data_IF_548855244995
#
_entry.id   IF_548855244995
#
_cell.length_a   1.000
_cell.length_b   1.000
_cell.length_c   1.000
_cell.angle_alpha   90.00
_cell.angle_beta   90.00
_cell.angle_gamma   90.00
#
_symmetry.space_group_name_H-M   'P 1'
#
loop_
_entity.id
_entity.type
_entity.pdbx_description
1 polymer ?
#
# COMPACT_ATOMS: atom_id res chain seq x y z
N UNK A 1 14.91 -5.36 -0.22
CA UNK A 1 14.99 -4.26 0.13
C UNK A 1 14.76 -3.31 -0.76
N UNK A 2 13.71 -2.19 -0.82
CA UNK A 2 13.40 -1.40 -1.91
C UNK A 2 14.44 -0.56 -1.72
N UNK A 3 15.11 0.32 -2.86
CA UNK A 3 16.16 1.47 -2.99
C UNK A 3 15.08 2.83 -2.97
N UNK A 4 14.96 3.97 -1.93
CA UNK A 4 14.37 5.09 -2.27
C UNK A 4 14.67 5.67 -3.62
N UNK A 5 13.90 6.02 -4.71
CA UNK A 5 14.10 7.11 -5.47
C UNK A 5 14.78 8.20 -4.91
N UNK A 6 15.07 8.62 -5.95
CA UNK A 6 15.89 10.27 -5.42
C UNK A 6 14.76 10.89 -5.27
N UNK A 7 14.79 11.43 -4.31
CA UNK A 7 14.07 12.53 -3.72
C UNK A 7 12.43 12.34 -3.00
N UNK A 8 12.33 11.18 -2.90
CA UNK A 8 10.75 10.91 -2.45
C UNK A 8 10.81 9.71 -0.85
N UNK A 9 10.17 9.80 0.13
CA UNK A 9 9.71 8.67 1.39
C UNK A 9 9.49 7.27 0.10
N UNK A 10 10.04 6.36 1.02
CA UNK A 10 9.99 5.26 0.39
C UNK A 10 8.84 4.80 0.70
N UNK A 11 7.76 4.03 -0.02
CA UNK A 11 6.02 3.91 -0.11
C UNK A 11 5.44 2.35 0.55
N UNK A 12 4.13 2.48 1.12
CA UNK A 12 3.99 1.40 1.47
C UNK A 12 3.96 0.49 0.54
N UNK A 13 4.09 0.25 -1.10
CA UNK A 13 3.30 -0.19 -2.06
C UNK A 13 5.05 -0.58 -2.59
N UNK A 14 6.02 -0.50 -2.11
CA UNK A 14 7.25 -0.63 -2.52
C UNK A 14 8.08 -1.90 -1.68
N UNK A 15 7.57 -2.03 0.16
CA UNK A 15 7.80 -2.60 0.56
C UNK A 15 7.04 -4.14 0.62
N UNK A 16 7.85 -5.26 1.36
CA UNK A 16 6.73 -6.44 1.91
C UNK A 16 5.96 -5.94 2.89
N UNK A 17 4.97 -6.45 2.74
CA UNK A 17 3.74 -6.42 3.65
C UNK A 17 2.68 -7.69 4.23
N UNK A 18 2.51 -7.81 5.51
CA UNK A 18 2.18 -8.08 6.47
C UNK A 18 0.27 -7.44 6.68
N UNK A 19 -0.39 -8.33 6.41
CA UNK A 19 -1.92 -8.18 7.03
C UNK A 19 -2.25 -8.78 7.34
N UNK A 20 -3.25 -8.35 8.38
CA UNK A 20 -4.07 -9.29 9.83
C UNK A 20 -4.82 -9.41 9.32
N UNK A 21 -5.76 -8.78 8.60
CA UNK A 21 -7.53 -8.84 7.93
C UNK A 21 -7.37 -9.94 7.04
N UNK A 22 -6.41 -10.24 6.38
CA UNK A 22 -6.07 -11.37 5.50
C UNK A 22 -6.38 -13.09 6.14
N UNK A 23 -4.84 -12.90 7.44
CA UNK A 23 -4.99 -14.06 7.93
C UNK A 23 -6.08 -14.33 8.53
N UNK A 24 -6.65 -13.07 9.39
CA UNK A 24 -8.38 -13.59 9.54
C UNK A 24 -9.03 -13.97 8.93
N UNK A 25 -9.28 -13.41 7.37
CA UNK A 25 -10.36 -14.01 6.26
C UNK A 25 -10.29 -15.36 6.01
N UNK A 26 -8.52 -15.63 6.24
CA UNK A 26 -7.93 -17.32 5.88
C UNK A 26 -8.23 -17.89 7.22
N UNK A 27 -8.46 -17.42 8.11
CA UNK A 27 -9.14 -18.43 9.73
C UNK A 27 -7.71 -18.48 10.01
N UNK A 28 -6.46 -17.86 9.93
CA UNK A 28 -5.07 -18.29 10.34
C UNK A 28 -4.51 -17.64 11.40
N UNK A 29 -5.84 -16.93 12.20
CA UNK A 29 -5.67 -16.46 13.87
C UNK A 29 -5.60 -16.95 15.16
N UNK A 30 -6.30 -18.62 14.63
CA UNK A 30 -6.02 -19.41 16.08
C UNK A 30 -4.93 -19.80 16.62
N UNK A 31 -4.84 -20.10 17.64
CA UNK A 31 -3.72 -21.12 18.17
C UNK A 31 -2.83 -22.01 17.41
N UNK A 32 -2.09 -22.37 17.35
CA UNK A 32 -1.26 -22.77 17.47
C UNK A 32 -1.02 -23.71 15.30
N UNK A 33 -1.31 -22.16 14.37
CA UNK A 33 -1.59 -22.01 13.13
C UNK A 33 0.13 -21.83 12.81
N UNK A 34 0.69 -23.16 11.40
CA UNK A 34 1.84 -22.62 11.02
C UNK A 34 1.88 -22.56 9.87
N UNK A 35 2.12 -21.44 8.97
CA UNK A 35 1.93 -20.98 7.75
C UNK A 35 3.25 -20.14 6.74
N UNK A 36 3.72 -20.37 5.99
CA UNK A 36 4.36 -19.29 5.14
C UNK A 36 3.61 -18.04 4.14
N UNK A 37 4.49 -16.84 4.68
CA UNK A 37 3.94 -15.58 3.58
C UNK A 37 5.46 -15.68 2.54
N UNK A 38 4.91 -15.57 1.18
CA UNK A 38 6.20 -15.22 0.30
C UNK A 38 5.56 -14.00 -0.64
N UNK A 39 7.04 -13.42 -1.11
CA UNK A 39 6.64 -12.15 -2.13
C UNK A 39 7.73 -12.26 -3.18
N UNK A 40 7.08 -11.71 -4.60
CA UNK A 40 7.31 -11.55 -5.31
C UNK A 40 7.40 -10.37 -6.07
N UNK A 41 8.58 -10.02 -6.50
CA UNK A 41 9.08 -8.73 -7.38
C UNK A 41 9.19 -9.08 -9.14
N UNK A 42 8.97 -8.51 -10.05
CA UNK A 42 9.12 -8.82 -11.39
C UNK A 42 9.24 -9.96 -11.43
N UNK A 43 8.19 -11.07 -10.84
CA UNK A 43 8.57 -12.35 -11.36
C UNK A 43 9.49 -13.24 -10.26
N UNK A 44 10.52 -12.58 -9.56
CA UNK A 44 11.50 -13.07 -8.80
C UNK A 44 10.67 -13.17 -7.17
N UNK A 45 11.36 -14.29 -6.64
CA UNK A 45 11.26 -14.43 -5.12
C UNK A 45 11.79 -13.06 -4.27
N UNK A 46 11.20 -12.42 -3.66
CA UNK A 46 11.63 -11.26 -3.00
C UNK A 46 11.74 -11.13 -1.23
N UNK A 47 11.10 -12.24 -0.81
CA UNK A 47 11.22 -12.87 0.31
C UNK A 47 10.20 -13.13 1.09
N UNK A 48 10.47 -14.54 1.94
CA UNK A 48 9.68 -15.70 2.81
C UNK A 48 9.84 -14.60 4.57
N UNK A 49 8.69 -15.26 5.08
CA UNK A 49 8.80 -15.26 6.15
C UNK A 49 8.37 -16.84 6.73
N UNK A 50 8.27 -17.30 7.69
CA UNK A 50 7.39 -18.30 8.51
C UNK A 50 6.38 -17.30 9.57
N UNK A 51 5.13 -17.78 9.79
CA UNK A 51 4.43 -17.82 10.71
C UNK A 51 3.87 -18.48 11.72
N UNK A 52 3.86 -18.22 12.73
CA UNK A 52 3.34 -19.05 13.80
C UNK A 52 2.37 -18.32 14.99
N UNK A 53 1.30 -18.55 15.03
CA UNK A 53 0.47 -18.05 15.80
C UNK A 53 -0.13 -18.75 17.30
N UNK A 54 0.26 -17.94 18.13
CA UNK A 54 0.21 -18.22 19.46
C UNK A 54 -1.23 -17.71 20.45
N UNK A 55 -1.42 -17.97 21.42
CA UNK A 55 -2.45 -17.14 21.95
C UNK A 55 -2.36 -16.10 22.29
N UNK A 56 -3.54 -15.03 20.94
CA UNK A 56 -2.82 -13.50 21.05
C UNK A 56 -1.53 -12.71 20.75
N UNK A 57 -1.15 -13.65 20.11
CA UNK A 57 0.38 -13.07 19.03
C UNK A 57 0.45 -13.68 17.90
N UNK A 58 1.27 -13.10 17.25
CA UNK A 58 2.18 -14.17 15.93
C UNK A 58 3.31 -14.14 16.27
N UNK A 59 4.28 -15.31 15.98
CA UNK A 59 6.00 -15.03 15.93
C UNK A 59 6.31 -15.46 14.64
N UNK A 60 7.01 -14.32 13.92
CA UNK A 60 7.35 -14.32 12.46
C UNK A 60 8.53 -15.04 12.64
N UNK A 61 9.35 -15.72 12.08
CA UNK A 61 10.73 -16.10 11.53
C UNK A 61 10.79 -15.90 10.42
N UNK A 62 11.95 -15.11 10.55
CA UNK A 62 12.47 -14.78 9.06
C UNK A 62 14.07 -14.43 8.90
N UNK A 63 14.79 -14.68 7.61
CA UNK A 63 16.27 -13.81 7.38
C UNK A 63 16.38 -12.57 6.77
N UNK A 64 16.61 -11.79 7.85
CA UNK A 64 17.01 -10.02 7.67
C UNK A 64 18.46 -9.66 7.21
N UNK A 65 18.82 -8.99 5.84
CA UNK A 65 20.08 -8.16 5.52
C UNK A 65 19.78 -6.73 5.96
N UNK A 66 20.54 -6.20 6.67
CA UNK A 66 20.20 -4.69 6.74
C UNK A 66 21.17 -3.94 5.56
N UNK A 67 20.74 -3.21 4.90
CA UNK A 67 21.36 -2.19 4.01
C UNK A 67 22.68 -2.01 3.99
N UNK A 68 24.18 -2.84 3.06
CA UNK A 68 25.14 -2.88 3.29
C UNK A 68 25.88 -3.70 4.14
N UNK A 69 25.06 -4.33 5.07
CA UNK A 69 25.62 -5.36 5.02
C UNK A 69 25.82 -7.05 4.75
N UNK A 70 27.37 -7.45 4.70
CA UNK A 70 26.71 -8.84 3.89
C UNK A 70 26.08 -9.72 4.27
N UNK A 71 26.36 -9.92 6.05
CA UNK A 71 25.68 -11.31 6.46
C UNK A 71 23.96 -11.01 6.57
N UNK A 72 23.92 -12.33 6.51
CA UNK A 72 22.22 -12.61 7.13
C UNK A 72 21.90 -12.86 8.05
N UNK A 73 21.17 -12.00 8.90
CA UNK A 73 20.47 -12.52 10.50
C UNK A 73 19.43 -13.21 10.05
N UNK A 74 19.00 -14.52 11.48
CA UNK A 74 18.29 -15.21 11.79
C UNK A 74 17.41 -14.38 12.74
N UNK A 75 16.08 -14.05 12.55
CA UNK A 75 15.18 -12.87 13.48
C UNK A 75 13.83 -13.73 13.61
N UNK A 76 13.71 -14.02 14.88
CA UNK A 76 12.74 -14.19 15.58
C UNK A 76 11.62 -12.80 15.88
N UNK A 77 10.57 -12.57 15.55
CA UNK A 77 9.51 -11.14 16.09
C UNK A 77 8.46 -11.42 16.39
N UNK A 78 7.96 -11.31 17.85
CA UNK A 78 6.93 -11.13 18.48
C UNK A 78 6.42 -10.14 17.89
N UNK A 79 4.56 -10.59 17.44
CA UNK A 79 3.21 -9.59 17.13
C UNK A 79 2.61 -9.58 17.88
N UNK A 80 2.27 -9.11 19.25
CA UNK A 80 0.76 -9.21 19.33
C UNK A 80 -0.50 -9.09 18.84
N UNK A 81 -1.25 -9.13 19.19
CA UNK A 81 -2.55 -9.12 18.18
C UNK A 81 -3.92 -8.75 19.38
N UNK A 82 -4.44 -7.96 19.26
CA UNK A 82 -5.38 -7.00 19.87
C UNK A 82 -6.69 -7.06 18.87
N UNK A 83 -7.99 -7.32 19.77
CA UNK A 83 -9.42 -7.38 18.96
C UNK A 83 -9.87 -5.99 19.09
N UNK A 84 -10.84 -5.78 18.35
CA UNK A 84 -12.07 -4.64 18.59
C UNK A 84 -13.25 -4.94 18.16
N UNK A 85 -14.28 -4.69 19.24
CA UNK A 85 -15.78 -4.92 18.55
C UNK A 85 -16.08 -4.59 17.39
N UNK A 86 -17.01 -4.75 16.47
CA UNK A 86 -17.19 -4.10 15.50
C UNK A 86 -18.56 -3.71 15.82
N UNK A 87 -19.61 -2.56 15.21
CA UNK A 87 -20.42 -1.86 15.36
C UNK A 87 -21.89 -2.84 14.98
N UNK A 88 -21.31 -3.47 13.69
CA UNK A 88 -22.37 -4.11 12.95
C UNK A 88 -21.99 -5.63 13.59
N UNK A 89 -21.96 -6.31 14.91
CA UNK A 89 -21.12 -7.17 15.37
C UNK A 89 -19.49 -7.85 14.62
N UNK A 90 -19.59 -9.01 15.42
CA UNK A 90 -18.09 -9.41 15.30
C UNK A 90 -16.78 -8.56 15.55
N UNK A 91 -15.88 -9.31 15.40
CA UNK A 91 -14.41 -8.86 15.87
C UNK A 91 -13.10 -8.66 14.90
N UNK A 92 -12.48 -7.10 14.94
CA UNK A 92 -11.16 -6.97 13.74
C UNK A 92 -10.39 -7.11 14.87
N UNK A 93 -9.31 -7.70 13.71
CA UNK A 93 -7.69 -7.94 14.27
C UNK A 93 -7.11 -6.74 14.30
N UNK A 94 -5.90 -6.34 15.08
CA UNK A 94 -4.78 -5.27 15.00
C UNK A 94 -3.40 -6.07 15.03
N UNK A 95 -2.93 -5.93 14.94
CA UNK A 95 -1.46 -5.62 15.26
C UNK A 95 -0.93 -4.94 16.02
N UNK A 96 -0.51 -5.13 17.32
CA UNK A 96 0.21 -4.39 18.16
C UNK A 96 1.81 -4.01 17.39
N UNK A 97 2.29 -2.70 16.96
CA UNK A 97 3.07 -2.42 16.58
C UNK A 97 4.77 -2.56 17.66
N UNK A 98 5.53 -3.92 17.19
CA UNK A 98 6.35 -4.00 19.08
C UNK A 98 7.61 -3.70 18.80
N UNK A 99 7.59 -2.33 17.81
CA UNK A 99 9.00 -1.64 17.81
C UNK A 99 9.45 -0.55 18.56
N UNK A 100 10.94 -0.56 18.67
CA UNK A 100 11.09 1.15 19.32
C UNK A 100 11.76 1.88 18.39
N UNK A 101 10.91 2.59 19.02
CA UNK A 101 11.53 4.17 17.86
C UNK A 101 12.40 5.63 18.84
N UNK A 102 13.33 5.40 18.14
CA UNK A 102 14.15 6.71 19.26
C UNK A 102 13.87 6.12 20.92
N UNK A 103 14.30 4.83 21.10
CA UNK A 103 14.15 4.65 22.49
C UNK A 103 12.60 4.31 22.90
N UNK A 104 11.44 4.57 22.27
CA UNK A 104 10.00 4.59 22.63
C UNK A 104 9.03 3.44 22.16
N UNK A 105 8.79 2.51 22.65
CA UNK A 105 7.99 1.52 22.32
C UNK A 105 6.51 1.98 21.56
N UNK A 106 6.44 1.54 20.17
CA UNK A 106 5.50 1.76 19.60
C UNK A 106 3.78 1.40 19.84
N UNK A 107 3.67 0.88 20.45
CA UNK A 107 2.06 0.13 21.10
C UNK A 107 1.37 0.57 19.90
N UNK A 108 1.43 0.98 18.82
CA UNK A 108 0.19 1.53 17.67
C UNK A 108 -0.63 0.26 17.03
N UNK A 109 -1.86 0.33 16.77
CA UNK A 109 -2.49 -0.75 16.74
C UNK A 109 -2.38 -0.69 14.87
N UNK A 110 -2.51 -1.42 14.57
CA UNK A 110 -1.98 -1.39 12.45
C UNK A 110 -2.51 -2.62 12.03
N UNK A 111 -3.26 -2.37 10.91
CA UNK A 111 -3.74 -3.64 10.02
C UNK A 111 -2.20 -3.97 9.21
N UNK A 112 -1.69 -3.64 9.18
CA UNK A 112 -0.60 -3.44 8.18
C UNK A 112 0.63 -3.69 8.98
N UNK A 113 1.80 -4.18 8.93
CA UNK A 113 2.81 -4.09 9.15
C UNK A 113 4.00 -3.99 7.85
N UNK A 114 4.95 -3.52 7.51
CA UNK A 114 5.61 -3.47 6.68
C UNK A 114 7.12 -3.73 7.40
N UNK A 115 7.97 -4.65 5.97
CA UNK A 115 9.36 -4.81 6.08
C UNK A 115 10.06 -4.16 5.28
N UNK A 116 10.01 -2.91 5.86
CA UNK A 116 11.27 -2.00 5.02
C UNK A 116 12.49 -1.53 5.75
N UNK A 117 12.72 -2.12 6.82
CA UNK A 117 14.13 -2.47 7.42
C UNK A 117 13.96 -4.29 7.97
N UNK A 118 15.30 -4.14 8.92
CA UNK A 118 14.93 -5.50 10.07
C UNK A 118 13.46 -6.16 10.54
N UNK A 119 13.16 -5.51 10.99
CA UNK A 119 11.84 -5.73 11.53
C UNK A 119 10.67 -5.19 11.33
N UNK A 120 9.16 -6.13 11.23
CA UNK A 120 7.78 -6.07 10.98
C UNK A 120 7.50 -4.51 11.68
N UNK A 121 7.43 -3.75 10.89
CA UNK A 121 6.88 -2.51 11.80
C UNK A 121 5.74 -1.20 11.22
N UNK A 122 4.47 -0.73 11.60
CA UNK A 122 4.15 -0.05 11.41
C UNK A 122 4.55 0.85 10.35
N UNK A 123 3.30 1.58 9.56
CA UNK A 123 3.46 3.01 8.48
C UNK A 123 4.55 3.89 9.23
N UNK A 124 4.07 4.47 10.44
CA UNK A 124 4.58 5.27 11.25
C UNK A 124 5.97 5.38 11.65
N UNK A 125 6.21 4.64 12.41
CA UNK A 125 7.85 3.87 12.69
C UNK A 125 8.91 4.01 11.39
N UNK A 126 8.63 3.36 10.20
CA UNK A 126 9.39 3.92 8.86
C UNK A 126 8.59 4.77 8.35
N UNK A 127 8.24 6.29 9.06
CA UNK A 127 7.89 6.97 7.85
C UNK A 127 7.26 6.44 6.57
N UNK A 128 6.50 5.85 6.42
CA UNK A 128 6.13 5.47 4.79
C UNK A 128 5.30 6.25 4.57
N UNK A 129 5.40 6.67 2.82
CA UNK A 129 4.37 7.42 2.30
C UNK A 129 3.56 5.87 1.81
N UNK A 130 2.06 6.77 1.09
CA UNK A 130 1.27 6.06 0.04
C UNK A 130 2.03 5.92 -1.11
N UNK A 131 2.14 5.72 -1.83
CA UNK A 131 2.60 6.10 -3.64
C UNK A 131 1.62 7.38 -4.34
N UNK A 132 0.46 7.06 -3.75
CA UNK A 132 -0.72 8.63 -4.28
C UNK A 132 -0.31 9.84 -3.41
N UNK A 133 0.19 9.75 -1.74
CA UNK A 133 1.09 10.91 -1.60
C UNK A 133 1.80 11.54 -2.48
N UNK A 134 2.57 10.81 -2.95
CA UNK A 134 4.19 10.96 -3.85
C UNK A 134 3.92 11.75 -5.46
N UNK A 135 2.87 11.31 -6.01
CA UNK A 135 1.85 11.73 -7.28
C UNK A 135 2.19 13.39 -7.38
N UNK A 136 2.47 13.46 -8.17
CA UNK A 136 2.28 14.81 -8.80
C UNK A 136 0.98 15.28 -9.13
N UNK A 137 0.43 16.45 -9.02
CA UNK A 137 -0.71 17.19 -9.20
C UNK A 137 -1.26 16.43 -11.06
N UNK A 138 -0.50 16.65 -11.72
CA UNK A 138 -0.82 16.41 -13.36
C UNK A 138 -0.84 14.75 -13.64
N UNK A 139 -0.35 13.97 -12.62
CA UNK A 139 -0.29 12.37 -12.17
C UNK A 139 -2.00 11.90 -11.88
N UNK A 140 -1.86 12.45 -10.43
CA UNK A 140 -3.31 12.89 -9.80
C UNK A 140 -4.51 13.03 -10.83
N UNK A 141 -4.24 13.81 -11.96
CA UNK A 141 -5.70 13.83 -12.82
C UNK A 141 -5.70 13.15 -13.93
N UNK A 142 -4.57 12.30 -14.49
CA UNK A 142 -4.71 11.11 -15.02
C UNK A 142 -5.35 9.89 -14.81
N UNK A 143 -4.67 9.90 -13.07
CA UNK A 143 -5.11 8.08 -12.75
C UNK A 143 -6.55 8.50 -12.23
N UNK A 144 -7.12 10.21 -12.19
CA UNK A 144 -8.82 10.01 -11.35
C UNK A 144 -9.57 9.67 -12.77
N UNK A 145 -9.10 11.06 -13.70
CA UNK A 145 -9.67 10.31 -15.20
C UNK A 145 -9.73 8.41 -15.70
N UNK A 146 -8.83 8.05 -15.49
CA UNK A 146 -8.78 6.57 -15.82
C UNK A 146 -9.66 5.92 -15.06
N UNK A 147 -9.10 5.87 -13.71
CA UNK A 147 -9.85 4.82 -12.78
C UNK A 147 -11.85 5.59 -12.90
N UNK A 148 -12.17 6.67 -13.33
CA UNK A 148 -13.90 6.85 -13.80
C UNK A 148 -13.86 5.99 -15.30
N UNK A 149 -12.98 6.36 -15.86
CA UNK A 149 -13.08 5.47 -17.53
C UNK A 149 -13.31 3.67 -17.05
N UNK A 150 -12.30 3.39 -16.16
CA UNK A 150 -12.39 1.70 -16.09
C UNK A 150 -13.91 1.50 -15.43
N UNK A 151 -14.28 2.12 -14.54
CA UNK A 151 -15.50 2.59 -13.33
C UNK A 151 -16.78 2.30 -14.63
N UNK A 152 -16.60 2.69 -15.58
CA UNK A 152 -17.49 3.22 -16.70
C UNK A 152 -17.04 1.42 -17.30
N UNK A 153 -16.67 0.72 -17.37
CA UNK A 153 -16.31 -0.20 -18.64
C UNK A 153 -15.42 0.13 -19.55
N UNK A 154 -14.55 1.48 -19.56
CA UNK A 154 -13.55 1.70 -20.35
C UNK A 154 -12.54 1.73 -20.22
N UNK A 155 -11.39 1.83 -21.49
CA UNK A 155 -9.96 1.39 -21.24
C UNK A 155 -9.14 2.86 -20.00
N UNK A 156 -8.40 2.89 -19.93
CA UNK A 156 -7.21 3.51 -19.15
C UNK A 156 -6.68 4.35 -20.15
N UNK A 157 -6.66 4.09 -21.44
CA UNK A 157 -5.77 4.74 -22.75
C UNK A 157 -6.93 6.10 -22.79
N UNK A 158 -6.66 7.58 -22.01
CA UNK A 158 -7.22 8.73 -22.43
C UNK A 158 -7.36 9.35 -23.96
N UNK A 159 -6.81 8.10 -25.10
CA UNK A 159 -6.80 8.47 -26.04
C UNK A 159 -7.95 7.81 -27.34
N UNK A 160 -8.39 6.92 -26.21
CA UNK A 160 -9.54 6.51 -26.87
C UNK A 160 -11.10 7.46 -26.65
N UNK A 161 -12.51 6.93 -27.09
CA UNK A 161 -13.49 7.96 -26.97
C UNK A 161 -13.89 7.47 -25.62
N UNK A 162 -14.06 8.40 -25.20
CA UNK A 162 -14.72 8.22 -23.85
C UNK A 162 -16.14 7.22 -23.70
N UNK A 163 -15.99 6.09 -22.64
CA UNK A 163 -16.69 5.12 -22.29
C UNK A 163 -18.61 5.44 -22.25
N UNK A 164 -19.42 4.77 -23.13
CA UNK A 164 -20.11 5.39 -22.81
C UNK A 164 -21.18 4.78 -21.73
N UNK A 165 -22.25 5.09 -21.51
CA UNK A 165 -23.24 4.54 -19.77
C UNK A 165 -23.37 3.29 -20.01
N UNK A 166 -22.91 2.83 -18.74
CA UNK A 166 -23.39 1.70 -18.87
C UNK A 166 -24.66 1.31 -18.57
N UNK A 167 -25.42 0.39 -18.69
CA UNK A 167 -26.56 -0.46 -18.38
C UNK A 167 -27.06 -0.30 -16.90
N UNK A 168 -28.12 0.44 -16.63
CA UNK A 168 -29.35 0.74 -15.48
C UNK A 168 -28.05 1.48 -14.29
N UNK A 169 -27.53 2.78 -15.10
CA UNK A 169 -26.56 3.77 -14.72
C UNK A 169 -27.47 4.38 -14.90
N UNK A 170 -27.97 5.71 -13.75
CA UNK A 170 -28.95 7.17 -13.89
C UNK A 170 -28.07 7.94 -14.90
N UNK A 171 -28.34 8.61 -15.95
CA UNK A 171 -28.03 9.53 -16.95
C UNK A 171 -27.09 10.66 -15.65
N UNK A 172 -27.42 11.21 -14.64
CA UNK A 172 -27.02 12.53 -13.94
C UNK A 172 -26.09 11.52 -12.99
N UNK A 173 -25.56 10.16 -12.82
CA UNK A 173 -24.94 10.01 -12.34
C UNK A 173 -23.70 10.05 -13.34
N UNK A 174 -23.89 9.13 -14.67
CA UNK A 174 -23.00 9.43 -15.73
C UNK A 174 -22.56 10.55 -16.00
N UNK A 175 -22.99 11.52 -16.63
CA UNK A 175 -22.70 12.84 -16.78
C UNK A 175 -21.51 13.29 -15.47
N UNK A 176 -22.17 13.07 -14.50
CA UNK A 176 -21.63 13.79 -13.28
C UNK A 176 -20.04 13.69 -13.65
N UNK A 177 -20.22 11.91 -13.69
CA UNK A 177 -18.71 11.54 -14.02
C UNK A 177 -17.90 11.28 -14.90
N UNK A 178 -18.44 12.08 -16.10
CA UNK A 178 -17.62 11.99 -17.40
C UNK A 178 -17.11 13.76 -16.64
N UNK A 179 -17.95 14.55 -16.83
CA UNK A 179 -17.71 15.90 -16.09
C UNK A 179 -16.84 16.00 -15.35
N UNK A 180 -16.71 15.01 -14.29
CA UNK A 180 -15.43 14.84 -13.41
C UNK A 180 -14.19 14.59 -14.01
N UNK A 181 -14.08 13.58 -14.90
CA UNK A 181 -13.19 13.38 -15.78
C UNK A 181 -12.52 14.18 -16.65
N UNK A 182 -12.84 14.58 -17.33
CA UNK A 182 -12.88 15.32 -18.53
C UNK A 182 -12.45 17.23 -17.83
N UNK A 183 -12.53 17.48 -16.68
CA UNK A 183 -12.32 18.42 -15.57
C UNK A 183 -10.63 17.64 -15.14
N UNK A 184 -10.34 16.95 -15.03
CA UNK A 184 -9.31 15.99 -14.42
C UNK A 184 -8.11 15.92 -15.12
N UNK A 185 -8.56 15.49 -16.45
CA UNK A 185 -7.99 15.87 -17.62
C UNK A 185 -7.78 17.25 -17.90
N UNK A 186 -8.50 18.08 -18.33
CA UNK A 186 -8.15 18.79 -18.71
C UNK A 186 -6.66 19.61 -17.37
N UNK A 187 -6.85 19.65 -16.75
CA UNK A 187 -6.48 20.15 -15.22
C UNK A 187 -4.77 19.54 -15.14
N UNK A 188 -4.84 18.17 -15.48
CA UNK A 188 -3.48 17.71 -15.99
C UNK A 188 -2.71 18.01 -17.19
N UNK A 189 -3.58 18.21 -18.35
CA UNK A 189 -2.76 18.55 -19.17
C UNK A 189 -2.37 20.18 -19.33
N UNK A 190 -3.25 20.98 -18.59
CA UNK A 190 -2.74 23.02 -18.59
C UNK A 190 -1.57 22.43 -17.79
N UNK A 191 -1.15 21.69 -16.41
CA UNK A 191 -0.02 21.56 -15.67
C UNK A 191 0.84 20.96 -16.19
N UNK A 192 0.54 19.91 -17.39
CA UNK A 192 1.80 19.69 -18.12
C UNK A 192 2.73 20.24 -19.36
N UNK A 193 1.74 21.56 -19.36
CA UNK A 193 1.80 22.06 -20.69
C UNK A 193 2.97 23.69 -19.80
N UNK A 194 2.07 24.00 -18.44
CA UNK A 194 3.15 24.55 -17.54
C UNK A 194 4.60 24.31 -17.60
N UNK A 195 4.74 23.22 -17.50
CA UNK A 195 6.26 22.17 -17.03
C UNK A 195 6.63 22.33 -18.16
N UNK A 196 6.53 21.84 -19.24
CA UNK A 196 6.87 22.07 -20.76
C UNK A 196 7.62 23.17 -20.80
N UNK A 197 6.37 24.60 -20.67
CA UNK A 197 6.80 26.05 -21.23
C UNK A 197 8.02 26.65 -20.17
N UNK A 198 8.18 26.20 -18.74
CA UNK A 198 9.17 26.46 -18.04
C UNK A 198 10.83 25.36 -18.50
N UNK A 199 10.57 24.17 -18.75
CA UNK A 199 11.95 23.38 -19.48
C UNK A 199 12.35 24.11 -20.62
N UNK A 200 11.36 24.71 -21.76
CA UNK A 200 11.87 25.04 -23.14
C UNK A 200 12.68 26.84 -22.38
N UNK A 201 11.94 27.54 -21.35
CA UNK A 201 12.63 29.04 -20.99
C UNK A 201 14.15 28.55 -20.48
N UNK A 202 14.25 27.87 -19.56
CA UNK A 202 15.41 27.23 -18.99
C UNK A 202 16.75 26.52 -19.78
N UNK A 203 16.43 27.15 -20.92
CA UNK A 203 17.52 26.14 -22.41
C UNK A 203 17.78 27.55 -22.77
#
# INVERSE_FOLDING_TARGET
MARPARGGRTTCESCISIDVRRWHREGRLHADQYFSCSWTRGGEPSGRINVRTECGEAVLSYRAQNWGASEWKSIEQRVPIAWTACHLGGRRPWFICAVYCNGRYCGRRAAVLYGAGELFACRRCYGLAYESQQETPMRRGVFQAQKIRVRLGGSVNLFEPFPEKPKRMHWCTYLRLRARAETAEYYSNELTMQWLNRLKRSR
#
